data_IF_121943787566
#
_entry.id   IF_121943787566
#
_cell.length_a   1.000
_cell.length_b   1.000
_cell.length_c   1.000
_cell.angle_alpha   90.00
_cell.angle_beta   90.00
_cell.angle_gamma   90.00
#
_symmetry.space_group_name_H-M   'P 1'
#
loop_
_entity.id
_entity.type
_entity.pdbx_description
1 polymer ?
#
# COMPACT_ATOMS: atom_id res chain seq x y z
N UNK A 1 -2.99 23.00 -13.81
CA UNK A 1 -1.73 23.44 -12.97
C UNK A 1 -0.52 23.28 -13.29
N UNK A 2 0.67 23.97 -14.18
CA UNK A 2 2.14 23.62 -13.95
C UNK A 2 2.40 23.76 -12.86
N UNK A 3 2.67 22.30 -12.37
CA UNK A 3 3.54 22.24 -11.25
C UNK A 3 5.19 23.00 -11.04
N UNK A 4 5.37 24.16 -10.52
CA UNK A 4 7.06 24.55 -10.61
C UNK A 4 7.41 23.79 -9.43
N UNK A 5 8.02 23.26 -9.74
CA UNK A 5 8.93 22.35 -8.83
C UNK A 5 10.16 23.09 -8.54
N UNK A 6 10.18 24.00 -7.07
CA UNK A 6 11.26 24.95 -6.52
C UNK A 6 12.41 23.99 -5.98
N UNK A 7 12.26 22.48 -6.02
CA UNK A 7 13.27 22.04 -4.78
C UNK A 7 14.46 21.08 -5.96
N UNK A 8 15.51 21.38 -5.24
CA UNK A 8 16.51 20.06 -5.75
C UNK A 8 16.26 18.55 -5.90
N UNK A 9 17.08 18.23 -6.56
CA UNK A 9 16.96 16.45 -6.43
C UNK A 9 17.71 15.70 -4.94
N UNK A 10 18.26 16.29 -4.05
CA UNK A 10 18.88 16.73 -2.88
C UNK A 10 17.94 17.23 -1.63
N UNK A 11 17.35 17.84 -1.71
CA UNK A 11 16.15 18.66 -1.19
C UNK A 11 14.89 17.13 -0.87
N UNK A 12 14.87 16.48 -2.36
CA UNK A 12 13.20 15.82 -1.97
C UNK A 12 14.22 14.29 -1.77
N UNK A 13 15.32 14.13 -1.77
CA UNK A 13 15.95 12.91 -1.54
C UNK A 13 16.00 13.38 0.49
N UNK A 14 16.41 14.68 0.83
CA UNK A 14 16.31 14.58 2.27
C UNK A 14 14.54 14.88 2.73
N UNK A 15 13.97 15.01 2.28
CA UNK A 15 12.50 15.19 2.49
C UNK A 15 11.97 13.71 2.83
N UNK A 16 12.13 12.68 1.29
CA UNK A 16 11.78 11.66 1.38
C UNK A 16 12.44 10.99 2.89
N UNK A 17 13.85 10.92 3.40
CA UNK A 17 14.49 10.22 4.34
C UNK A 17 13.77 11.04 5.61
N UNK A 18 13.93 12.05 5.24
CA UNK A 18 13.04 12.25 6.88
C UNK A 18 11.51 11.94 6.70
N UNK A 19 10.52 11.68 5.68
CA UNK A 19 9.75 11.13 6.24
C UNK A 19 9.35 9.84 6.22
N UNK A 20 10.86 9.27 6.06
CA UNK A 20 10.87 7.58 5.93
C UNK A 20 11.21 7.35 7.95
N UNK A 21 11.87 8.54 8.21
CA UNK A 21 12.63 7.95 9.79
C UNK A 21 11.18 8.64 10.69
N UNK A 22 9.91 9.32 10.11
CA UNK A 22 8.81 9.83 10.87
C UNK A 22 8.32 8.33 10.61
N UNK A 23 7.79 8.07 9.91
CA UNK A 23 7.35 6.69 9.51
C UNK A 23 7.98 5.54 10.23
N UNK A 24 8.97 5.31 10.78
CA UNK A 24 9.84 4.57 11.69
C UNK A 24 9.72 4.87 13.46
N UNK A 25 9.20 5.80 13.40
CA UNK A 25 9.21 6.22 14.59
C UNK A 25 8.05 5.59 15.39
N UNK A 26 6.89 5.81 14.95
CA UNK A 26 5.50 5.09 15.25
C UNK A 26 5.77 3.21 15.45
N UNK A 27 4.63 3.58 16.35
CA UNK A 27 4.78 1.75 17.61
C UNK A 27 3.56 0.97 17.20
N UNK A 28 2.24 1.56 16.98
CA UNK A 28 0.88 0.81 16.36
C UNK A 28 0.18 1.28 15.78
N UNK A 29 -1.23 0.27 15.78
CA UNK A 29 -2.13 0.94 14.33
C UNK A 29 -2.63 1.77 15.14
N UNK A 30 -2.43 2.41 15.88
CA UNK A 30 -3.75 3.67 16.39
C UNK A 30 -2.63 5.27 16.06
N UNK A 31 -1.50 5.24 16.51
CA UNK A 31 -0.20 5.98 15.79
C UNK A 31 -0.40 6.13 14.55
N UNK A 32 -0.07 4.90 13.85
CA UNK A 32 -0.25 5.26 12.22
C UNK A 32 -1.77 5.60 11.86
N UNK A 33 -2.56 5.49 12.65
CA UNK A 33 -3.78 5.92 12.12
C UNK A 33 -3.95 7.36 11.88
N UNK A 34 -3.79 7.81 13.34
CA UNK A 34 -3.46 9.25 13.15
C UNK A 34 -2.62 10.20 12.24
N UNK A 35 -1.31 9.57 12.37
CA UNK A 35 -0.64 9.85 11.43
C UNK A 35 -0.67 10.14 10.01
N UNK A 36 -1.43 8.73 9.32
CA UNK A 36 -2.04 9.25 7.97
C UNK A 36 -2.87 10.00 7.77
N UNK A 37 -3.72 10.16 8.52
CA UNK A 37 -5.50 10.81 8.36
C UNK A 37 -4.44 12.18 8.37
N UNK A 38 -3.39 12.72 9.13
CA UNK A 38 -3.15 14.18 9.32
C UNK A 38 -2.47 14.33 7.90
N UNK A 39 -1.24 13.48 7.43
CA UNK A 39 -0.82 12.99 6.01
C UNK A 39 -1.16 12.98 4.34
N UNK A 40 -2.21 12.22 4.96
CA UNK A 40 -3.19 12.01 3.35
C UNK A 40 -4.46 12.21 3.22
N UNK A 41 -5.08 13.30 2.15
CA UNK A 41 -6.32 12.69 1.94
C UNK A 41 -7.22 11.52 2.09
N UNK A 42 -8.56 11.28 1.89
CA UNK A 42 -9.01 10.45 2.25
C UNK A 42 -9.22 9.39 1.30
N UNK A 43 -8.69 9.80 -0.16
CA UNK A 43 -8.99 9.29 -1.60
C UNK A 43 -7.37 8.00 -1.20
N UNK A 44 -6.53 9.23 -0.53
CA UNK A 44 -5.33 8.41 -1.10
C UNK A 44 -5.20 7.19 -0.18
N UNK A 45 -5.19 7.56 1.36
CA UNK A 45 -5.84 6.55 2.33
C UNK A 45 -6.39 5.64 1.64
N UNK A 46 -7.54 5.46 0.95
CA UNK A 46 -8.32 4.58 0.64
C UNK A 46 -7.61 4.25 -0.25
N UNK A 47 -6.92 4.90 -1.15
CA UNK A 47 -5.87 3.74 -2.38
C UNK A 47 -5.20 3.03 -2.11
N UNK A 48 -4.62 3.45 -0.82
CA UNK A 48 -3.87 2.68 -0.46
C UNK A 48 -3.69 1.47 0.49
N UNK A 49 -5.40 1.64 1.12
CA UNK A 49 -5.73 0.39 1.66
C UNK A 49 -6.29 -0.41 0.95
N UNK A 50 -6.89 -0.18 -0.73
CA UNK A 50 -7.60 -1.14 -2.08
C UNK A 50 -5.98 -1.73 -2.50
N UNK A 51 -4.90 -1.08 -2.43
CA UNK A 51 -3.63 -1.63 -3.33
C UNK A 51 -2.73 -2.87 -2.35
N UNK A 52 -3.20 -2.83 -1.00
CA UNK A 52 -2.87 -3.46 0.24
C UNK A 52 -3.93 -4.78 0.22
N UNK A 53 -5.18 -4.71 0.30
CA UNK A 53 -6.16 -5.80 0.34
C UNK A 53 -5.90 -7.05 -0.91
N UNK A 54 -5.45 -6.29 -1.96
CA UNK A 54 -5.21 -6.69 -3.22
C UNK A 54 -4.22 -8.20 -3.23
N UNK A 55 -2.63 -7.75 -2.70
CA UNK A 55 -1.47 -8.29 -1.93
C UNK A 55 -1.40 -9.59 -1.66
N UNK A 56 -2.62 -10.05 -0.48
CA UNK A 56 -2.60 -11.22 0.00
C UNK A 56 -2.86 -12.12 -0.87
N UNK A 57 -4.39 -11.53 -1.31
CA UNK A 57 -4.99 -12.70 -2.38
C UNK A 57 -4.07 -13.07 -3.81
N UNK A 58 -3.26 -11.70 -4.21
CA UNK A 58 -2.45 -12.70 -4.95
C UNK A 58 -1.24 -13.44 -4.96
N UNK A 59 -0.62 -13.14 -3.48
CA UNK A 59 0.23 -13.98 -3.05
C UNK A 59 -0.43 -15.72 -2.71
N UNK A 60 -1.78 -15.39 -2.02
CA UNK A 60 -2.60 -16.36 -2.50
C UNK A 60 -2.89 -17.63 -3.82
N UNK A 61 -2.60 -17.08 -4.61
CA UNK A 61 -2.67 -17.43 -6.17
C UNK A 61 -4.31 -16.83 -6.40
N UNK A 62 -5.06 -16.30 -5.98
CA UNK A 62 -6.56 -16.05 -6.57
C UNK A 62 -6.23 -15.72 -8.13
N UNK A 63 -7.34 -15.53 -8.97
CA UNK A 63 -7.64 -14.98 -10.33
C UNK A 63 -7.93 -13.95 -10.10
N UNK A 64 -7.55 -12.92 -11.23
CA UNK A 64 -7.78 -11.19 -11.20
C UNK A 64 -9.54 -11.09 -11.17
N UNK A 65 -10.28 -12.05 -12.00
CA UNK A 65 -11.07 -11.37 -11.78
C UNK A 65 -11.99 -11.53 -10.37
N UNK A 66 -11.90 -12.71 -9.38
CA UNK A 66 -12.16 -13.05 -8.03
C UNK A 66 -11.62 -12.07 -6.89
N UNK A 67 -10.31 -11.67 -7.06
CA UNK A 67 -9.99 -10.81 -6.50
C UNK A 67 -10.83 -9.17 -6.87
N UNK A 68 -10.84 -9.12 -7.88
CA UNK A 68 -11.86 -7.67 -8.28
C UNK A 68 -13.31 -8.15 -7.92
N UNK A 69 -13.80 -8.62 -8.10
CA UNK A 69 -15.22 -9.24 -7.26
C UNK A 69 -15.11 -8.81 -5.68
N UNK A 70 -13.61 -9.63 -4.88
CA UNK A 70 -14.07 -8.96 -3.40
C UNK A 70 -13.63 -8.14 -3.12
N UNK A 71 -12.52 -7.18 -3.74
CA UNK A 71 -11.92 -5.79 -3.27
C UNK A 71 -12.81 -4.90 -3.61
N UNK A 72 -13.17 -5.03 -4.99
CA UNK A 72 -13.98 -4.08 -5.85
C UNK A 72 -12.43 -3.06 -6.38
N UNK A 73 -11.30 -3.66 -6.76
CA UNK A 73 -10.29 -2.57 -6.81
C UNK A 73 -10.21 -3.44 -8.59
N UNK A 74 -10.11 -2.36 -9.68
CA UNK A 74 -10.29 -2.65 -10.99
C UNK A 74 -9.09 -3.60 -11.73
N UNK A 75 -9.54 -4.96 -12.38
CA UNK A 75 -8.65 -5.55 -13.14
C UNK A 75 -7.09 -4.79 -13.93
N UNK A 76 -7.04 -4.07 -14.19
CA UNK A 76 -6.11 -2.78 -14.80
C UNK A 76 -5.28 -2.08 -13.33
N UNK A 77 -5.81 -2.22 -12.46
CA UNK A 77 -5.04 -1.77 -10.92
C UNK A 77 -4.30 -2.87 -10.30
N UNK A 78 -4.94 -4.33 -10.00
CA UNK A 78 -4.37 -5.65 -9.66
C UNK A 78 -3.65 -6.20 -10.69
N UNK A 79 -3.91 -5.99 -11.96
CA UNK A 79 -2.18 -6.05 -12.85
C UNK A 79 -1.01 -5.08 -12.43
N UNK A 80 -1.34 -4.51 -12.37
CA UNK A 80 0.05 -3.21 -11.63
C UNK A 80 0.41 -3.76 -10.61
N UNK A 81 -0.63 -4.03 -9.47
CA UNK A 81 0.21 -4.15 -7.74
C UNK A 81 0.74 -5.84 -8.40
N UNK A 82 0.33 -7.19 -9.08
CA UNK A 82 0.55 -8.19 -9.64
C UNK A 82 2.44 -8.13 -9.98
N UNK A 83 2.27 -7.00 -11.07
CA UNK A 83 3.79 -6.66 -11.29
C UNK A 83 4.68 -6.20 -10.87
N UNK A 84 4.75 -5.69 -9.44
CA UNK A 84 5.18 -4.69 -8.42
C UNK A 84 5.18 -5.38 -7.53
N UNK A 85 3.92 -6.46 -7.24
CA UNK A 85 4.34 -8.12 -6.20
C UNK A 85 5.67 -8.98 -6.99
N UNK A 86 5.77 -9.09 -8.11
CA UNK A 86 6.75 -10.09 -9.01
C UNK A 86 8.12 -9.43 -9.37
N UNK A 87 8.25 -8.41 -10.14
CA UNK A 87 9.05 -7.49 -9.84
C UNK A 87 9.47 -6.20 -9.48
N UNK A 88 9.11 -6.04 -8.58
CA UNK A 88 8.99 -4.65 -7.90
C UNK A 88 10.57 -4.55 -7.05
N UNK A 89 10.24 -3.45 -6.03
CA UNK A 89 11.26 -3.52 -4.96
C UNK A 89 11.52 -3.90 -3.57
N UNK A 90 10.80 -5.39 -3.60
CA UNK A 90 10.55 -6.29 -2.88
C UNK A 90 9.51 -6.04 -1.51
N UNK A 91 9.15 -4.86 -1.35
CA UNK A 91 8.33 -3.96 -0.29
C UNK A 91 7.07 -4.75 0.20
N UNK A 92 6.37 -4.86 -0.95
CA UNK A 92 5.11 -6.01 -0.61
C UNK A 92 5.50 -7.17 0.00
N UNK A 93 6.40 -7.81 -0.96
CA UNK A 93 6.91 -9.33 0.20
C UNK A 93 7.38 -9.33 1.37
N UNK A 94 8.15 -8.05 1.58
CA UNK A 94 8.70 -7.98 2.84
C UNK A 94 7.65 -7.75 4.07
N UNK A 95 6.52 -7.09 4.05
CA UNK A 95 5.41 -6.58 4.77
C UNK A 95 4.67 -7.53 4.76
N UNK A 96 4.18 -8.53 3.49
CA UNK A 96 3.01 -9.89 3.99
C UNK A 96 4.00 -10.65 4.35
N UNK A 97 5.44 -11.24 4.33
CA UNK A 97 5.98 -12.00 5.55
C UNK A 97 6.08 -11.15 7.17
N UNK A 98 5.73 -9.96 7.05
CA UNK A 98 5.53 -9.59 8.49
C UNK A 98 4.34 -9.99 9.28
N UNK A 99 3.51 -9.81 8.04
CA UNK A 99 1.61 -9.52 8.51
C UNK A 99 1.08 -10.44 8.02
N UNK A 100 1.57 -12.05 8.61
CA UNK A 100 0.86 -13.47 7.80
C UNK A 100 -0.58 -13.57 7.77
N UNK A 101 -1.10 -12.55 8.63
CA UNK A 101 -3.29 -12.89 9.03
C UNK A 101 -3.86 -12.52 9.00
N UNK A 102 -4.03 -10.90 8.02
CA UNK A 102 -5.15 -10.00 7.92
C UNK A 102 -6.50 -10.24 7.36
N UNK A 103 -6.50 -11.75 7.06
CA UNK A 103 -7.56 -12.38 6.08
C UNK A 103 -8.31 -13.73 6.14
N UNK A 104 -7.73 -14.06 7.85
CA UNK A 104 -8.28 -15.13 7.63
C UNK A 104 -9.97 -15.33 8.19
N UNK A 105 -10.55 -14.40 7.53
CA UNK A 105 -12.23 -15.07 7.91
C UNK A 105 -12.67 -15.50 6.12
N UNK A 106 -12.69 -16.62 6.47
CA UNK A 106 -13.80 -17.22 5.34
C UNK A 106 -15.19 -16.97 5.25
N UNK A 107 -15.38 -15.99 4.42
CA UNK A 107 -16.86 -16.21 4.48
C UNK A 107 -17.54 -17.68 3.92
N UNK A 108 -17.80 -18.23 5.56
CA UNK A 108 -18.01 -19.55 5.01
C UNK A 108 -19.65 -19.67 4.31
N UNK A 109 -19.51 -21.19 3.83
CA UNK A 109 -20.68 -21.24 2.59
C UNK A 109 -21.80 -20.81 2.19
#
# INVERSE_FOLDING_TARGET
MKDRRTTTPEQDDAAEQALYAAILSLRDAGECRRFFRDLLTPAELQAMADRWSVVPLLAAGLPYRRISEVTGVSLTTIGRIARFLADGHGGYALALSRTPEALKEDPAP
#
